data_IF_601794299295
#
_entry.id   IF_601794299295
#
_cell.length_a   1.000
_cell.length_b   1.000
_cell.length_c   1.000
_cell.angle_alpha   90.00
_cell.angle_beta   90.00
_cell.angle_gamma   90.00
#
_symmetry.space_group_name_H-M   'P 1'
#
loop_
_entity.id
_entity.type
_entity.pdbx_description
1 polymer ?
#
# COMPACT_ATOMS: atom_id res chain seq x y z
N UNK A 1 -0.63 13.22 22.89
CA UNK A 1 -0.53 13.23 24.18
C UNK A 1 -1.17 11.76 25.15
N UNK A 2 -2.29 11.45 24.75
CA UNK A 2 -2.71 9.75 25.28
C UNK A 2 -2.44 8.68 24.70
N UNK A 3 -1.77 8.68 23.48
CA UNK A 3 -0.82 7.59 23.39
C UNK A 3 0.53 7.54 23.54
N UNK A 4 0.77 8.63 24.10
CA UNK A 4 2.25 8.54 25.08
C UNK A 4 2.30 8.20 26.65
N UNK A 5 1.12 8.47 27.04
CA UNK A 5 0.70 8.28 28.24
C UNK A 5 0.35 6.97 28.74
N UNK A 6 -0.29 6.13 28.23
CA UNK A 6 -0.96 4.55 27.65
C UNK A 6 0.61 4.30 27.51
N UNK A 7 1.44 4.55 26.70
CA UNK A 7 2.64 3.24 26.33
C UNK A 7 3.82 3.69 27.44
N UNK A 8 3.61 4.87 28.29
CA UNK A 8 3.97 4.98 29.27
C UNK A 8 4.11 4.46 30.73
N UNK A 9 2.67 4.27 30.89
CA UNK A 9 1.90 3.17 31.65
C UNK A 9 1.97 2.10 31.65
N UNK A 10 2.05 1.63 30.32
CA UNK A 10 2.48 0.05 29.93
C UNK A 10 3.88 -0.29 29.38
N UNK A 11 4.73 0.68 29.83
CA UNK A 11 6.46 0.20 29.24
C UNK A 11 6.40 -0.85 30.26
N UNK A 12 6.51 -0.78 31.20
CA UNK A 12 7.34 -2.41 31.92
C UNK A 12 6.90 -3.83 31.20
N UNK A 13 5.52 -3.65 31.55
CA UNK A 13 4.71 -4.95 30.08
C UNK A 13 5.36 -5.14 29.11
N UNK A 14 5.20 -4.28 28.33
CA UNK A 14 6.01 -3.83 26.71
C UNK A 14 7.00 -4.81 26.95
N UNK A 15 7.83 -4.44 27.89
CA UNK A 15 9.79 -5.17 27.92
C UNK A 15 9.53 -6.48 28.20
N UNK A 16 8.33 -6.78 29.21
CA UNK A 16 8.43 -8.44 29.98
C UNK A 16 7.65 -9.03 29.17
N UNK A 17 6.84 -8.88 28.48
CA UNK A 17 5.86 -9.54 27.85
C UNK A 17 6.29 -9.83 26.44
N UNK A 18 5.97 -11.00 25.63
CA UNK A 18 6.38 -11.69 24.49
C UNK A 18 4.88 -10.84 23.63
N UNK A 19 5.17 -9.89 22.54
CA UNK A 19 3.66 -9.11 21.61
C UNK A 19 3.17 -10.34 21.55
N UNK A 20 1.58 -10.03 21.37
CA UNK A 20 0.50 -10.87 20.43
C UNK A 20 0.91 -11.53 19.29
N UNK A 21 0.65 -12.61 19.11
CA UNK A 21 0.88 -13.12 17.98
C UNK A 21 -0.10 -12.24 16.36
N UNK A 22 0.47 -12.40 15.26
CA UNK A 22 0.11 -12.12 14.14
C UNK A 22 -1.63 -11.93 14.51
N UNK A 23 -2.30 -12.86 14.51
CA UNK A 23 -3.85 -13.12 14.24
C UNK A 23 -4.01 -12.27 15.66
N UNK A 24 -3.72 -12.36 16.44
CA UNK A 24 -4.17 -10.97 17.83
C UNK A 24 -3.99 -9.42 16.79
N UNK A 25 -3.29 -9.40 16.63
CA UNK A 25 -2.60 -7.91 15.67
C UNK A 25 -3.55 -7.82 14.78
N UNK A 26 -3.71 -8.74 13.93
CA UNK A 26 -4.71 -8.90 12.29
C UNK A 26 -6.48 -8.48 13.02
N UNK A 27 -6.35 -9.18 13.88
CA UNK A 27 -7.96 -9.02 14.88
C UNK A 27 -7.72 -7.00 15.29
N UNK A 28 -7.42 -6.72 16.00
CA UNK A 28 -7.06 -5.83 16.53
C UNK A 28 -7.05 -5.20 15.55
N UNK A 29 -6.18 -4.85 14.68
CA UNK A 29 -6.20 -3.89 13.67
C UNK A 29 -7.62 -3.83 12.51
N UNK A 30 -7.83 -4.74 11.77
CA UNK A 30 -9.48 -4.92 11.33
C UNK A 30 -10.43 -4.74 11.87
N UNK A 31 -10.60 -5.01 13.32
CA UNK A 31 -11.60 -4.21 13.67
C UNK A 31 -11.62 -2.45 14.02
N UNK A 32 -9.83 -1.90 14.22
CA UNK A 32 -10.09 -0.51 13.80
C UNK A 32 -10.37 0.40 12.55
N UNK A 33 -9.89 -0.34 11.42
CA UNK A 33 -10.33 -0.29 10.05
C UNK A 33 -12.04 -0.56 9.73
N UNK A 34 -12.52 -1.78 10.73
CA UNK A 34 -13.98 -1.36 10.11
C UNK A 34 -13.83 -3.33 9.19
N UNK A 35 -13.07 -3.91 8.85
CA UNK A 35 -13.03 -4.79 8.03
C UNK A 35 -12.80 -6.28 8.49
N UNK A 36 -12.90 -7.23 7.84
CA UNK A 36 -13.25 -8.68 8.01
C UNK A 36 -11.23 -8.89 8.33
N UNK A 37 -11.42 -9.92 9.61
CA UNK A 37 -9.64 -10.16 10.13
C UNK A 37 -8.89 -10.76 9.06
N UNK A 38 -9.14 -12.01 7.85
CA UNK A 38 -9.11 -12.31 7.14
C UNK A 38 -8.18 -11.62 5.89
N UNK A 39 -9.21 -10.39 5.42
CA UNK A 39 -8.49 -9.35 4.72
C UNK A 39 -7.31 -8.34 5.32
N UNK A 40 -6.58 -8.87 6.70
CA UNK A 40 -5.81 -7.70 7.16
C UNK A 40 -4.23 -8.37 7.92
N UNK A 41 -3.27 -8.19 7.53
CA UNK A 41 -2.27 -8.40 7.97
C UNK A 41 -1.17 -6.83 8.21
N UNK A 42 -0.60 -7.53 10.01
CA UNK A 42 -0.05 -6.41 10.13
C UNK A 42 1.60 -6.89 10.05
N UNK A 43 2.18 -5.69 9.91
CA UNK A 43 3.70 -5.79 9.93
C UNK A 43 4.23 -4.91 10.43
N UNK A 44 5.71 -5.28 11.04
CA UNK A 44 6.82 -4.09 11.33
C UNK A 44 7.20 -3.07 10.56
N UNK A 45 6.04 -2.45 10.04
CA UNK A 45 5.82 -1.15 9.60
C UNK A 45 5.93 -1.87 7.97
N UNK A 46 5.15 -0.87 6.75
CA UNK A 46 4.91 -1.34 5.60
C UNK A 46 6.03 -1.71 4.67
N UNK A 47 7.39 -1.65 4.57
CA UNK A 47 8.60 -2.31 4.72
C UNK A 47 8.55 -3.54 4.24
N UNK A 48 8.42 -4.26 5.88
CA UNK A 48 8.51 -5.63 5.37
C UNK A 48 7.49 -6.71 5.30
N UNK A 49 6.31 -5.30 5.11
CA UNK A 49 4.86 -6.03 4.21
C UNK A 49 5.68 -6.39 2.73
N UNK A 50 5.64 -5.03 2.24
CA UNK A 50 6.52 -4.87 1.22
C UNK A 50 7.52 -5.76 0.30
N UNK A 51 8.61 -6.38 1.57
CA UNK A 51 9.38 -6.99 1.37
C UNK A 51 8.76 -8.72 1.15
N UNK A 52 7.53 -8.97 2.27
CA UNK A 52 7.38 -10.32 1.92
C UNK A 52 6.35 -10.60 0.92
N UNK A 53 5.55 -9.69 0.49
CA UNK A 53 5.02 -9.70 -0.87
C UNK A 53 5.92 -9.97 -1.64
N UNK A 54 6.82 -8.99 -1.98
CA UNK A 54 7.68 -9.16 -3.19
C UNK A 54 8.84 -10.54 -3.71
N UNK A 55 8.87 -11.06 -2.16
CA UNK A 55 9.54 -12.57 -2.20
C UNK A 55 8.48 -13.50 -2.81
N UNK A 56 7.16 -12.71 -3.39
CA UNK A 56 6.08 -14.19 -3.85
C UNK A 56 5.56 -13.25 -5.12
N UNK A 57 6.60 -12.46 -5.70
CA UNK A 57 6.35 -11.93 -7.10
C UNK A 57 7.61 -12.98 -7.79
N UNK A 58 6.26 -13.59 -8.97
CA UNK A 58 7.05 -14.31 -9.79
C UNK A 58 7.40 -13.82 -11.28
N UNK A 59 7.03 -12.59 -11.63
CA UNK A 59 6.95 -11.92 -13.37
C UNK A 59 7.48 -10.67 -13.37
N UNK A 60 7.13 -9.92 -14.28
CA UNK A 60 7.31 -8.20 -14.15
C UNK A 60 6.51 -6.99 -13.47
N UNK A 61 6.90 -6.24 -12.94
CA UNK A 61 6.24 -5.01 -12.33
C UNK A 61 6.04 -3.97 -12.79
N UNK A 62 5.13 -3.40 -12.85
CA UNK A 62 5.05 -2.06 -13.20
C UNK A 62 4.91 -0.92 -11.99
N UNK A 63 5.89 -0.62 -12.22
CA UNK A 63 6.10 1.21 -11.49
C UNK A 63 6.13 2.63 -11.95
N UNK A 64 5.61 3.47 -11.11
CA UNK A 64 5.75 5.37 -11.46
C UNK A 64 7.19 4.92 -11.56
N UNK A 65 7.68 6.11 -12.33
CA UNK A 65 8.99 6.74 -11.70
C UNK A 65 9.23 8.70 -12.37
N UNK A 66 9.43 9.42 -11.38
CA UNK A 66 9.87 8.93 -9.90
C UNK A 66 9.08 8.46 -9.08
N UNK A 67 9.79 7.72 -7.58
CA UNK A 67 8.96 6.51 -6.56
C UNK A 67 9.56 6.62 -5.86
N UNK A 68 8.84 5.94 -4.56
CA UNK A 68 8.99 5.47 -3.66
C UNK A 68 10.26 4.00 -3.79
N UNK A 69 11.75 4.12 -3.45
CA UNK A 69 12.36 2.90 -4.00
C UNK A 69 12.26 1.79 -3.38
N UNK A 70 11.45 1.60 -2.06
CA UNK A 70 11.39 0.37 -1.24
C UNK A 70 10.71 -0.57 -2.30
N UNK A 71 10.23 -0.06 -3.61
CA UNK A 71 9.40 -0.96 -3.85
C UNK A 71 10.22 -1.72 -5.20
N UNK A 72 10.74 -1.24 -6.16
CA UNK A 72 11.93 -1.37 -6.85
C UNK A 72 12.70 -2.14 -6.22
N UNK A 73 13.37 -1.55 -5.15
CA UNK A 73 14.84 -2.30 -5.00
C UNK A 73 14.45 -3.74 -4.36
N UNK A 74 13.43 -4.59 -4.28
CA UNK A 74 12.65 -5.29 -3.98
C UNK A 74 12.98 -6.19 -5.18
N UNK A 75 13.13 -5.98 -6.11
CA UNK A 75 13.00 -6.93 -7.60
C UNK A 75 14.39 -6.50 -8.06
N UNK A 76 14.75 -7.25 -8.98
CA UNK A 76 15.90 -7.68 -9.89
C UNK A 76 15.54 -6.42 -11.30
N UNK A 77 16.58 -5.89 -11.31
CA UNK A 77 16.48 -4.55 -12.66
C UNK A 77 15.34 -5.45 -14.01
N UNK A 78 15.43 -6.37 -14.00
CA UNK A 78 14.68 -7.03 -15.74
C UNK A 78 13.64 -7.30 -15.44
N UNK A 79 13.17 -7.23 -13.99
CA UNK A 79 11.58 -7.45 -13.34
C UNK A 79 10.55 -5.89 -13.76
N UNK A 80 11.30 -4.88 -13.94
CA UNK A 80 10.77 -3.85 -13.39
C UNK A 80 10.32 -3.20 -14.75
N UNK A 81 8.85 -3.19 -14.89
CA UNK A 81 8.73 -2.02 -16.51
C UNK A 81 8.26 -0.66 -15.89
N UNK A 82 9.05 0.34 -16.50
CA UNK A 82 8.79 1.65 -15.63
C UNK A 82 8.18 2.46 -16.30
N UNK A 83 6.81 2.95 -16.13
CA UNK A 83 6.13 4.39 -16.58
C UNK A 83 6.91 5.50 -16.16
N UNK A 84 8.10 5.93 -16.57
CA UNK A 84 8.32 7.38 -16.69
C UNK A 84 7.42 8.57 -17.08
N UNK A 85 7.08 9.33 -16.09
CA UNK A 85 6.18 10.57 -16.35
C UNK A 85 6.90 11.58 -17.52
N UNK A 86 6.69 12.18 -18.21
CA UNK A 86 7.25 13.15 -18.98
C UNK A 86 6.32 14.73 -18.61
N UNK A 87 5.35 14.52 -17.89
CA UNK A 87 4.90 16.07 -17.23
C UNK A 87 5.93 16.79 -16.45
N UNK A 88 6.21 18.42 -16.71
CA UNK A 88 7.15 19.39 -16.22
C UNK A 88 6.80 18.73 -14.31
N UNK A 89 5.71 18.54 -14.11
CA UNK A 89 5.30 18.38 -12.86
C UNK A 89 5.05 16.81 -11.98
N UNK A 90 5.57 16.21 -12.99
CA UNK A 90 5.24 14.60 -12.65
C UNK A 90 3.87 13.97 -12.62
N UNK A 91 2.83 15.36 -13.05
CA UNK A 91 1.69 14.68 -12.94
C UNK A 91 1.71 13.39 -14.36
N UNK A 92 0.40 12.59 -14.14
CA UNK A 92 0.09 11.29 -14.68
C UNK A 92 -1.38 11.02 -14.23
N UNK A 93 -2.00 9.84 -15.02
CA UNK A 93 -3.47 9.70 -14.93
C UNK A 93 -3.81 8.36 -14.98
N UNK A 94 -4.72 7.27 -14.39
CA UNK A 94 -5.00 6.27 -14.51
C UNK A 94 -5.16 5.85 -15.97
N UNK A 95 -5.37 6.64 -16.81
CA UNK A 95 -5.69 6.25 -18.53
C UNK A 95 -4.28 6.44 -19.13
N UNK A 96 -3.17 7.13 -18.51
CA UNK A 96 -1.81 6.88 -19.26
C UNK A 96 -1.35 5.66 -18.70
N UNK A 97 -1.46 5.46 -17.53
CA UNK A 97 -1.07 4.45 -16.73
C UNK A 97 -1.62 2.63 -17.43
N UNK A 98 -3.21 3.20 -17.88
CA UNK A 98 -3.61 2.16 -18.30
C UNK A 98 -3.33 2.02 -20.31
N UNK A 99 -3.17 3.15 -20.46
CA UNK A 99 -2.50 2.88 -21.93
C UNK A 99 -1.16 2.43 -22.20
N UNK A 100 -0.43 3.06 -21.32
CA UNK A 100 1.28 2.47 -20.98
C UNK A 100 1.60 0.75 -20.96
N UNK A 101 0.38 0.23 -20.21
CA UNK A 101 0.95 -1.00 -19.63
C UNK A 101 0.07 -2.17 -20.51
N UNK A 102 -0.73 -1.78 -21.26
CA UNK A 102 -1.42 -2.41 -22.41
C UNK A 102 -1.06 -3.37 -23.10
N UNK A 103 0.11 -3.22 -23.65
CA UNK A 103 1.19 -3.96 -24.44
C UNK A 103 2.08 -4.65 -23.57
N UNK A 104 2.48 -4.51 -22.18
CA UNK A 104 3.41 -4.62 -21.36
C UNK A 104 2.75 -5.91 -20.60
N UNK A 105 3.45 -7.12 -20.73
CA UNK A 105 3.42 -8.62 -19.99
C UNK A 105 3.98 -8.13 -18.23
N UNK A 106 2.98 -7.35 -17.71
CA UNK A 106 3.18 -7.24 -16.25
C UNK A 106 2.22 -8.14 -15.21
N UNK A 107 3.01 -8.58 -14.23
CA UNK A 107 2.26 -9.71 -13.46
C UNK A 107 1.71 -8.67 -12.16
N UNK A 108 2.30 -7.65 -11.88
CA UNK A 108 1.71 -6.63 -11.27
C UNK A 108 1.86 -5.18 -11.71
N UNK A 109 1.05 -4.13 -11.13
CA UNK A 109 1.00 -2.99 -10.63
C UNK A 109 1.46 -2.21 -9.49
N UNK A 110 2.59 -1.57 -8.94
CA UNK A 110 2.09 -0.86 -8.21
C UNK A 110 2.05 0.84 -8.16
N UNK A 111 1.05 1.55 -7.60
CA UNK A 111 0.44 2.39 -7.76
C UNK A 111 1.14 3.03 -5.72
N UNK A 112 1.22 4.24 -5.96
CA UNK A 112 1.68 5.02 -4.73
C UNK A 112 0.46 6.29 -4.99
N UNK A 113 -0.65 6.40 -4.42
CA UNK A 113 -1.42 7.12 -4.20
C UNK A 113 -2.19 7.36 -3.07
N UNK A 114 -1.90 9.32 -2.51
CA UNK A 114 -0.88 10.20 -3.19
C UNK A 114 0.46 9.36 -3.39
N UNK A 115 0.95 10.11 -4.68
CA UNK A 115 2.03 9.32 -5.03
C UNK A 115 3.68 10.00 -4.15
N UNK A 116 4.89 9.22 -3.55
CA UNK A 116 5.91 9.18 -3.16
C UNK A 116 7.02 9.52 -4.01
N UNK A 117 7.74 10.51 -4.56
CA UNK A 117 7.55 11.80 -4.19
C UNK A 117 7.48 13.30 -5.05
N UNK A 118 6.51 12.76 -5.42
CA UNK A 118 5.93 13.61 -6.65
C UNK A 118 4.74 14.50 -5.97
N UNK A 119 3.61 13.89 -5.12
CA UNK A 119 2.54 14.13 -5.06
C UNK A 119 1.77 13.93 -5.95
N UNK A 120 1.38 13.64 -6.70
CA UNK A 120 0.39 13.23 -7.94
C UNK A 120 -0.49 12.12 -7.25
N UNK A 121 -1.85 12.98 -7.42
CA UNK A 121 -2.67 12.33 -6.95
C UNK A 121 -3.85 11.44 -7.85
N UNK A 122 -4.29 10.25 -8.28
CA UNK A 122 -5.29 10.11 -9.09
C UNK A 122 -6.94 9.41 -8.38
N UNK A 123 -7.69 10.54 -8.73
CA UNK A 123 -8.75 10.50 -7.98
C UNK A 123 -9.60 8.82 -7.94
N UNK A 124 -10.33 8.97 -6.24
CA UNK A 124 -10.78 7.16 -5.87
C UNK A 124 -11.58 6.62 -7.32
N UNK A 125 -12.51 6.96 -7.60
CA UNK A 125 -13.45 6.75 -9.51
C UNK A 125 -11.84 5.99 -10.61
N UNK A 126 -10.85 6.84 -10.79
CA UNK A 126 -9.98 6.70 -11.38
C UNK A 126 -8.94 5.38 -11.00
N UNK A 127 -8.77 5.72 -9.32
CA UNK A 127 -8.60 3.94 -9.16
C UNK A 127 -9.04 3.10 -9.41
N UNK A 128 -10.68 2.66 -8.97
CA UNK A 128 -11.46 1.92 -8.82
C UNK A 128 -11.66 1.50 -10.34
N UNK A 129 -11.28 1.95 -11.65
CA UNK A 129 -10.96 1.90 -12.70
C UNK A 129 -9.70 1.09 -13.26
N UNK A 130 -8.59 1.76 -12.58
CA UNK A 130 -7.65 1.04 -12.66
C UNK A 130 -7.50 -0.02 -12.01
N UNK A 131 -8.03 -0.61 -10.75
CA UNK A 131 -8.60 -1.57 -10.19
C UNK A 131 -8.94 -2.93 -11.07
N UNK A 132 -9.96 -2.58 -11.33
CA UNK A 132 -11.19 -3.52 -12.59
C UNK A 132 -9.97 -3.57 -14.25
N UNK A 133 -9.46 -2.82 -14.02
CA UNK A 133 -8.50 -2.80 -15.84
C UNK A 133 -7.57 -3.84 -15.28
N UNK A 134 -7.21 -3.98 -14.34
CA UNK A 134 -5.60 -4.74 -13.51
C UNK A 134 -6.60 -6.06 -13.86
N UNK A 135 -7.93 -5.92 -12.76
CA UNK A 135 -8.16 -7.44 -12.77
C UNK A 135 -8.94 -8.26 -13.79
N UNK A 136 -9.21 -7.51 -14.98
CA UNK A 136 -10.00 -8.10 -16.40
C UNK A 136 -8.40 -8.87 -16.79
N UNK A 137 -6.94 -7.99 -16.92
CA UNK A 137 -5.74 -9.22 -17.34
C UNK A 137 -5.12 -9.37 -16.35
N UNK A 138 -5.65 -10.44 -15.13
CA UNK A 138 -5.18 -11.00 -14.43
C UNK A 138 -4.12 -10.02 -13.66
N UNK A 139 -3.63 -9.30 -13.82
CA UNK A 139 -2.68 -7.98 -13.12
C UNK A 139 -3.10 -7.77 -11.44
N UNK A 140 -2.03 -8.38 -11.04
CA UNK A 140 -2.55 -7.69 -9.49
C UNK A 140 -2.12 -6.22 -9.10
N UNK A 141 -3.17 -5.86 -8.48
CA UNK A 141 -2.99 -4.64 -8.09
C UNK A 141 -2.65 -3.81 -6.88
N UNK A 142 -0.83 -3.57 -6.56
CA UNK A 142 -0.87 -2.98 -5.46
C UNK A 142 -1.01 -1.66 -5.79
N UNK A 143 -1.68 -1.04 -4.40
CA UNK A 143 -2.16 0.60 -3.95
C UNK A 143 -1.59 0.76 -2.84
N UNK A 144 -0.54 1.80 -2.54
CA UNK A 144 -0.27 2.41 -1.45
C UNK A 144 -0.83 3.61 -1.22
N UNK A 145 -1.21 3.34 0.12
CA UNK A 145 -2.54 4.17 0.44
C UNK A 145 -1.43 4.77 1.73
N UNK A 146 -0.10 5.20 2.02
CA UNK A 146 0.62 5.42 3.21
C UNK A 146 0.11 6.74 3.35
N UNK A 147 0.36 7.60 2.27
CA UNK A 147 -0.18 9.04 2.29
C UNK A 147 -1.78 9.60 2.24
N UNK A 148 -2.86 8.73 2.03
CA UNK A 148 -4.19 8.80 1.47
C UNK A 148 -4.52 10.07 2.92
N UNK A 149 -4.37 9.98 4.01
CA UNK A 149 -4.99 10.21 5.25
C UNK A 149 -4.49 12.08 4.64
N UNK A 150 -3.54 12.37 3.86
CA UNK A 150 -3.57 13.71 3.82
C UNK A 150 -3.95 14.75 2.16
N UNK A 151 -4.45 13.41 1.78
CA UNK A 151 -5.55 13.99 0.40
C UNK A 151 -6.66 14.45 1.16
N UNK A 152 -7.56 15.48 0.44
CA UNK A 152 -8.52 16.31 0.47
C UNK A 152 -9.42 15.63 1.15
N UNK A 153 -10.22 14.37 0.52
CA UNK A 153 -11.60 13.64 1.11
C UNK A 153 -10.91 12.36 1.56
N UNK A 154 -9.74 11.74 1.83
CA UNK A 154 -9.50 10.38 2.44
C UNK A 154 -9.83 9.24 1.78
N UNK A 155 -10.06 9.16 0.43
CA UNK A 155 -10.81 7.88 0.14
C UNK A 155 -9.98 6.78 0.13
N UNK A 156 -10.36 5.68 0.69
CA UNK A 156 -9.78 4.63 1.42
C UNK A 156 -10.06 3.26 0.51
N UNK A 157 -9.39 2.66 -0.22
CA UNK A 157 -10.14 1.19 -0.77
C UNK A 157 -9.98 0.01 0.55
N UNK A 158 -9.15 0.52 1.82
CA UNK A 158 -9.73 -0.40 2.85
C UNK A 158 -11.33 -0.65 3.28
N UNK A 159 -11.83 -1.75 2.44
CA UNK A 159 -13.57 -1.59 2.94
C UNK A 159 -13.78 -2.95 2.53
N UNK A 160 -14.15 -3.49 3.23
CA UNK A 160 -14.89 -5.01 2.75
C UNK A 160 -15.42 -5.06 1.53
N UNK A 161 -16.50 -4.45 0.87
CA UNK A 161 -16.90 -4.35 -0.45
C UNK A 161 -15.69 -4.11 -1.34
N UNK A 162 -14.95 -3.27 -1.40
CA UNK A 162 -13.73 -2.80 -2.16
C UNK A 162 -12.93 -4.94 -2.56
N UNK A 163 -12.50 -4.55 -1.30
CA UNK A 163 -11.45 -6.24 -1.27
C UNK A 163 -12.50 -7.27 -1.67
N UNK A 164 -13.36 -7.36 -1.15
CA UNK A 164 -14.72 -8.31 -1.73
C UNK A 164 -14.48 -8.92 -3.19
N UNK A 165 -14.66 -7.09 -3.66
CA UNK A 165 -14.97 -7.14 -5.55
C UNK A 165 -13.84 -7.24 -6.01
N UNK A 166 -12.70 -6.76 -5.75
CA UNK A 166 -11.38 -6.76 -6.75
C UNK A 166 -10.33 -7.76 -5.41
N UNK A 167 -10.77 -8.85 -6.49
CA UNK A 167 -9.62 -10.22 -6.07
C UNK A 167 -8.26 -9.83 -5.87
N UNK A 168 -8.10 -9.20 -6.69
CA UNK A 168 -6.21 -8.84 -7.48
C UNK A 168 -5.87 -7.91 -6.50
N UNK A 169 -6.40 -7.12 -5.25
CA UNK A 169 -5.98 -5.84 -4.78
C UNK A 169 -5.50 -5.93 -3.76
N UNK A 170 -4.16 -5.55 -3.64
CA UNK A 170 -3.58 -5.56 -2.55
C UNK A 170 -3.19 -4.05 -1.86
N UNK A 171 -3.29 -3.81 -0.70
CA UNK A 171 -3.98 -2.62 -0.26
C UNK A 171 -2.72 -2.59 1.14
N UNK A 172 -1.70 -1.30 0.52
CA UNK A 172 -0.16 -0.97 2.08
C UNK A 172 -0.79 -0.05 2.31
N UNK A 173 -0.40 0.20 3.84
CA UNK A 173 -0.58 1.43 4.31
C UNK A 173 0.34 1.98 5.39
N UNK A 174 1.74 2.51 5.35
CA UNK A 174 2.10 2.53 6.87
C UNK A 174 0.88 3.81 7.79
N UNK A 175 0.68 3.32 8.93
CA UNK A 175 0.29 3.82 9.95
C UNK A 175 1.27 4.61 10.46
N UNK A 176 2.53 4.54 10.33
CA UNK A 176 3.76 5.59 10.99
C UNK A 176 3.07 7.25 10.57
N UNK A 177 2.93 7.41 9.13
CA UNK A 177 2.64 8.61 8.57
C UNK A 177 1.69 9.29 9.32
N UNK A 178 0.24 8.44 8.90
CA UNK A 178 -0.67 9.58 9.36
C UNK A 178 -1.32 9.58 10.81
N UNK A 179 0.01 8.88 11.66
CA UNK A 179 -0.37 9.16 13.13
C UNK A 179 0.97 9.73 13.96
N UNK A 180 1.78 9.81 12.96
CA UNK A 180 3.42 10.79 13.41
C UNK A 180 4.20 9.88 14.23
N UNK A 181 4.22 8.45 14.53
CA UNK A 181 5.01 7.62 15.24
C UNK A 181 5.60 6.45 14.34
N UNK A 182 6.72 7.09 13.72
CA UNK A 182 7.65 6.07 12.55
C UNK A 182 8.45 5.49 13.65
N UNK A 183 8.93 5.64 15.17
CA UNK A 183 9.56 4.83 15.82
C UNK A 183 8.59 3.30 16.46
N UNK A 184 7.00 3.17 15.94
CA UNK A 184 6.32 2.35 16.88
C UNK A 184 6.69 1.31 15.19
N UNK A 185 7.11 1.46 14.08
CA UNK A 185 6.71 0.41 12.95
C UNK A 185 5.81 -0.07 12.86
N UNK A 186 4.80 0.24 12.31
CA UNK A 186 3.46 -0.53 12.05
C UNK A 186 2.96 0.10 10.30
N UNK A 187 2.91 -1.17 10.18
CA UNK A 187 2.06 -1.01 8.36
C UNK A 187 0.88 -2.00 8.89
N UNK A 188 0.14 -2.31 7.96
CA UNK A 188 -1.16 -3.41 7.47
C UNK A 188 -1.29 -2.77 6.19
#
# INVERSE_FOLDING_TARGET
QRMRDELSASFNRLLTEYPSGQRVNSLLAAKDFGIKQDYMIVGNGAAELIKVLFEQVLGKVGVVRPTFEEYPNRMMPEQIVVYETTAPDFSYTADDLMAYFEDKKIWSLVLINPDNPTGNYIPYADCLRLAQWCQQRNIIFILDESFIDFSTEHPTFIKNEILEQYSNLVVIKSISKSYGVPGLRLGI
#
